data_IF_132882972720
#
_entry.id   IF_132882972720
#
_cell.length_a   1.000
_cell.length_b   1.000
_cell.length_c   1.000
_cell.angle_alpha   90.00
_cell.angle_beta   90.00
_cell.angle_gamma   90.00
#
_symmetry.space_group_name_H-M   'P 1'
#
loop_
_entity.id
_entity.type
_entity.pdbx_description
1 polymer ?
#
# COMPACT_ATOMS: atom_id res chain seq x y z
N UNK A 1 -0.31 -10.95 -3.92
CA UNK A 1 -0.56 -9.90 -5.02
C UNK A 1 -1.17 -10.58 -6.19
N UNK A 2 -0.94 -11.60 -6.78
CA UNK A 2 -1.87 -11.97 -7.86
C UNK A 2 -3.01 -11.07 -8.05
N UNK A 3 -3.90 -12.00 -7.67
CA UNK A 3 -5.10 -11.46 -7.76
C UNK A 3 -5.62 -9.85 -7.86
N UNK A 4 -4.68 -9.18 -7.01
CA UNK A 4 -4.87 -7.83 -7.37
C UNK A 4 -4.20 -7.11 -8.46
N UNK A 5 -3.62 -7.77 -8.73
CA UNK A 5 -2.87 -7.58 -10.22
C UNK A 5 -4.13 -7.87 -11.71
N UNK A 6 -4.41 -8.90 -11.68
CA UNK A 6 -5.73 -9.70 -12.52
C UNK A 6 -6.71 -8.63 -12.54
N UNK A 7 -7.07 -8.53 -11.38
CA UNK A 7 -8.47 -7.33 -11.01
C UNK A 7 -7.68 -5.94 -11.89
N UNK A 8 -6.78 -5.24 -11.52
CA UNK A 8 -6.28 -4.66 -11.87
C UNK A 8 -6.22 -4.25 -13.50
N UNK A 9 -5.23 -5.35 -14.36
CA UNK A 9 -5.30 -5.70 -15.24
C UNK A 9 -7.03 -5.88 -16.35
N UNK A 10 -7.93 -6.14 -15.53
CA UNK A 10 -9.00 -6.76 -16.20
C UNK A 10 -10.31 -5.32 -16.18
N UNK A 11 -10.51 -4.37 -15.48
CA UNK A 11 -10.96 -3.26 -14.85
C UNK A 11 -11.33 -2.44 -16.27
N UNK A 12 -11.83 -1.81 -16.50
CA UNK A 12 -12.60 -1.15 -17.77
C UNK A 12 -12.67 0.19 -17.38
N UNK A 13 -12.56 0.30 -15.93
CA UNK A 13 -12.32 2.35 -15.71
C UNK A 13 -10.93 2.43 -15.25
N UNK A 14 -10.86 3.95 -14.59
CA UNK A 14 -9.48 4.40 -13.95
C UNK A 14 -8.97 3.53 -12.51
N UNK A 15 -7.79 2.95 -12.96
CA UNK A 15 -7.57 2.22 -11.88
C UNK A 15 -6.16 2.49 -11.26
N UNK A 16 -5.75 2.54 -10.01
CA UNK A 16 -4.26 2.65 -9.75
C UNK A 16 -4.00 1.69 -8.58
N UNK A 17 -2.62 1.35 -8.61
CA UNK A 17 -2.44 0.69 -7.65
C UNK A 17 -1.47 1.20 -6.59
N UNK A 18 -0.98 0.41 -5.16
CA UNK A 18 -0.18 1.02 -4.40
C UNK A 18 0.27 -0.26 -3.77
N UNK A 19 1.25 0.16 -3.24
CA UNK A 19 1.86 -1.35 -2.39
C UNK A 19 2.73 -0.61 -1.11
N UNK A 20 1.99 -0.91 0.48
CA UNK A 20 2.72 -1.01 2.07
C UNK A 20 3.58 -2.23 2.12
N UNK A 21 4.84 -1.49 2.30
CA UNK A 21 5.79 -2.07 2.73
C UNK A 21 6.62 -1.57 4.26
N UNK A 22 5.86 -0.49 4.78
CA UNK A 22 6.35 -0.42 6.05
C UNK A 22 6.39 -1.73 6.84
N UNK A 23 7.27 -2.11 7.53
CA UNK A 23 7.38 -3.29 8.45
C UNK A 23 7.27 -3.29 9.73
N UNK A 24 6.32 -3.50 10.83
CA UNK A 24 6.35 -3.37 11.95
C UNK A 24 7.38 -3.70 13.13
N UNK A 25 7.70 -3.31 13.99
CA UNK A 25 9.16 -3.43 14.85
C UNK A 25 8.63 -4.24 15.75
N UNK A 26 7.08 -4.83 16.09
CA UNK A 26 6.38 -5.54 16.88
C UNK A 26 6.98 -7.10 17.21
N UNK A 27 7.18 -7.46 17.90
CA UNK A 27 7.19 -9.01 17.83
C UNK A 27 8.62 -9.18 17.30
N UNK A 28 9.61 -8.23 17.76
CA UNK A 28 11.01 -8.35 17.17
C UNK A 28 10.80 -8.46 15.88
N UNK A 29 9.93 -7.49 15.37
CA UNK A 29 10.38 -7.52 13.88
C UNK A 29 9.49 -8.61 12.65
N UNK A 30 9.00 -9.64 13.38
CA UNK A 30 8.28 -10.80 12.76
C UNK A 30 7.15 -10.37 11.90
N UNK A 31 7.02 -9.89 12.19
CA UNK A 31 5.32 -9.03 11.41
C UNK A 31 5.19 -8.57 10.13
N UNK A 32 6.86 -8.35 9.71
CA UNK A 32 6.68 -7.25 8.67
C UNK A 32 5.75 -6.43 8.42
N UNK A 33 5.52 -6.26 7.08
CA UNK A 33 4.06 -4.98 6.69
C UNK A 33 2.98 -6.58 6.46
N UNK A 34 2.51 -6.92 7.81
CA UNK A 34 1.61 -8.03 7.58
C UNK A 34 -0.06 -7.47 7.44
N UNK A 35 -0.74 -8.59 6.94
CA UNK A 35 -2.22 -7.92 6.51
C UNK A 35 -2.91 -7.33 7.89
N UNK A 36 -3.41 -6.02 7.14
CA UNK A 36 -4.20 -5.22 8.11
C UNK A 36 -3.39 -3.78 8.57
N UNK A 37 -2.41 -4.32 8.67
CA UNK A 37 -1.26 -3.03 9.31
C UNK A 37 -1.23 -1.77 8.53
N UNK A 38 -1.48 -1.67 7.12
CA UNK A 38 -1.55 -0.54 6.23
C UNK A 38 -3.14 0.61 7.19
N UNK A 39 -3.93 0.05 7.77
CA UNK A 39 -5.13 0.06 8.05
C UNK A 39 -5.08 1.30 9.41
N UNK A 40 -4.24 1.52 10.09
CA UNK A 40 -4.27 2.95 10.98
C UNK A 40 -3.41 4.10 10.57
N UNK A 41 -2.73 3.76 9.28
CA UNK A 41 -2.26 4.19 8.48
C UNK A 41 -3.06 5.53 7.63
N UNK A 42 -3.95 4.57 6.72
CA UNK A 42 -5.20 4.79 5.94
C UNK A 42 -6.11 5.74 6.65
N UNK A 43 -6.73 5.48 7.82
CA UNK A 43 -7.43 6.00 8.86
C UNK A 43 -7.13 7.39 9.43
N UNK A 44 -5.54 7.43 9.35
CA UNK A 44 -4.81 8.82 10.46
C UNK A 44 -5.37 8.14 12.05
N UNK A 45 -5.62 6.66 12.31
CA UNK A 45 -5.84 6.18 13.84
C UNK A 45 -4.74 5.58 14.55
N UNK A 46 -3.18 5.72 13.94
CA UNK A 46 -2.11 5.54 14.28
C UNK A 46 -1.55 5.08 15.66
N UNK A 47 -2.35 6.01 16.51
CA UNK A 47 -2.32 5.48 17.86
C UNK A 47 -3.29 4.55 18.56
N UNK A 48 -4.39 4.18 17.60
CA UNK A 48 -4.98 2.96 18.47
C UNK A 48 -3.94 1.55 17.92
N UNK A 49 -2.91 1.48 17.13
CA UNK A 49 -2.42 0.55 17.13
C UNK A 49 -1.11 0.64 17.82
N UNK A 50 -0.30 1.93 18.11
CA UNK A 50 0.45 2.04 18.90
C UNK A 50 0.95 1.39 20.63
N UNK A 51 1.86 0.96 20.99
CA UNK A 51 2.22 0.47 22.08
C UNK A 51 3.29 -0.79 22.14
N UNK A 52 3.50 -1.11 23.52
CA UNK A 52 4.33 -2.15 23.42
C UNK A 52 4.10 -3.68 23.09
N UNK A 53 2.60 -4.32 22.99
CA UNK A 53 2.02 -4.91 22.84
C UNK A 53 1.15 -5.11 21.49
N UNK A 54 0.87 -3.63 20.60
CA UNK A 54 -0.10 -3.22 19.62
C UNK A 54 0.94 -3.52 18.34
N UNK A 55 0.21 -3.32 16.91
CA UNK A 55 0.79 -3.86 16.08
C UNK A 55 1.54 -3.42 15.57
N UNK A 56 1.63 -1.83 15.44
CA UNK A 56 2.41 -0.79 14.97
C UNK A 56 3.57 -0.61 15.87
N UNK A 57 3.90 -1.46 17.06
CA UNK A 57 4.75 -1.39 17.87
C UNK A 57 4.61 0.16 18.87
N UNK A 58 6.22 0.85 19.55
CA UNK A 58 5.77 1.34 20.11
C UNK A 58 6.04 3.19 19.61
N UNK A 59 6.89 3.21 18.16
CA UNK A 59 7.05 4.80 17.87
C UNK A 59 7.03 4.15 16.14
N UNK A 60 5.78 3.90 15.70
CA UNK A 60 5.39 4.32 14.12
C UNK A 60 5.75 5.25 14.29
N UNK A 61 5.35 5.43 12.34
CA UNK A 61 5.96 6.67 12.06
C UNK A 61 4.50 7.63 11.03
N UNK A 62 4.37 8.60 12.50
CA UNK A 62 3.02 9.72 11.97
C UNK A 62 3.10 10.11 10.76
N UNK A 63 4.26 10.49 10.47
CA UNK A 63 4.33 11.32 8.98
C UNK A 63 4.45 10.18 8.06
N UNK A 64 4.50 9.08 8.13
CA UNK A 64 3.27 7.98 7.24
C UNK A 64 2.21 8.05 7.10
N UNK A 65 1.78 7.99 7.95
CA UNK A 65 -0.07 7.89 8.13
C UNK A 65 -0.82 9.17 7.79
N UNK A 66 -0.08 10.42 7.53
CA UNK A 66 -0.57 11.87 7.11
C UNK A 66 -0.21 11.43 5.76
N UNK A 67 0.88 11.20 4.90
CA UNK A 67 1.01 11.24 3.70
C UNK A 67 -0.24 10.12 3.45
N UNK A 68 0.00 8.83 3.84
CA UNK A 68 -0.70 8.23 2.77
C UNK A 68 -2.57 8.09 3.23
N UNK A 69 -2.92 9.02 4.27
CA UNK A 69 -4.31 8.99 4.46
C UNK A 69 -4.85 10.34 3.69
N UNK A 70 -3.38 11.26 3.36
CA UNK A 70 -3.91 12.46 2.69
C UNK A 70 -3.75 11.71 0.99
N UNK A 71 -3.71 10.98 0.44
CA UNK A 71 -3.45 10.15 -0.45
C UNK A 71 -5.13 9.42 -0.71
N UNK A 72 -5.80 8.83 0.51
CA UNK A 72 -6.77 8.73 0.30
C UNK A 72 -7.96 9.52 0.49
N UNK A 73 -7.62 10.63 0.95
CA UNK A 73 -8.46 11.72 0.96
C UNK A 73 -8.75 12.62 -0.39
N UNK A 74 -7.55 12.71 -0.85
CA UNK A 74 -7.50 13.51 -1.98
C UNK A 74 -8.11 12.44 -3.40
N UNK A 75 -7.64 11.13 -3.02
CA UNK A 75 -8.57 10.12 -4.28
C UNK A 75 -10.47 10.14 -3.79
N UNK A 76 -10.64 10.45 -2.81
CA UNK A 76 -11.91 10.30 -2.41
C UNK A 76 -12.19 11.66 -2.74
N UNK A 77 -12.10 12.87 -2.62
CA UNK A 77 -12.36 13.76 -3.03
C UNK A 77 -12.86 14.16 -4.25
N UNK A 78 -11.65 13.44 -5.44
CA UNK A 78 -11.63 14.22 -7.21
C UNK A 78 -10.82 13.16 -7.50
N UNK A 79 -10.71 12.08 -7.00
CA UNK A 79 -9.59 10.77 -7.46
C UNK A 79 -8.33 11.43 -8.23
N UNK A 80 -8.12 12.76 -7.32
CA UNK A 80 -6.45 12.72 -7.66
C UNK A 80 -5.42 11.65 -6.77
N UNK A 81 -4.16 11.45 -7.57
CA UNK A 81 -3.25 10.63 -6.71
C UNK A 81 -1.69 11.01 -7.44
N UNK A 82 -0.61 10.96 -6.63
CA UNK A 82 0.55 11.95 -7.06
C UNK A 82 1.43 10.58 -7.80
N UNK A 83 0.59 9.65 -8.44
CA UNK A 83 1.29 8.75 -9.65
C UNK A 83 0.30 8.56 -10.46
N UNK A 84 0.48 7.95 -12.28
CA UNK A 84 -0.19 7.78 -13.27
C UNK A 84 -1.02 6.46 -12.92
N UNK A 85 -2.20 6.19 -13.65
CA UNK A 85 -3.33 5.56 -13.35
C UNK A 85 -2.29 4.10 -13.84
N UNK A 86 -2.87 2.59 -13.26
CA UNK A 86 -2.24 1.72 -13.77
C UNK A 86 -2.66 1.18 -15.29
N UNK A 87 -1.82 0.39 -16.05
CA UNK A 87 -2.09 0.36 -17.23
C UNK A 87 -0.78 -0.91 -17.55
N UNK A 88 -1.42 -1.74 -18.74
CA UNK A 88 -0.40 -3.22 -18.43
C UNK A 88 1.04 -3.03 -19.22
N UNK A 89 1.37 -1.76 -19.53
CA UNK A 89 2.70 -2.02 -20.30
C UNK A 89 3.36 -1.43 -18.91
N UNK A 90 3.30 -0.11 -18.68
CA UNK A 90 4.04 0.66 -17.64
C UNK A 90 3.58 -0.29 -16.41
N UNK A 91 2.59 -1.22 -15.89
CA UNK A 91 2.77 -1.91 -14.43
C UNK A 91 3.26 -1.05 -13.36
N UNK A 92 2.60 0.14 -13.52
CA UNK A 92 3.66 0.49 -11.90
C UNK A 92 2.36 0.56 -10.98
N UNK A 93 3.32 0.67 -9.57
CA UNK A 93 2.96 0.77 -8.79
C UNK A 93 3.26 1.50 -7.58
N UNK A 94 2.82 2.31 -6.66
CA UNK A 94 3.27 3.16 -6.13
C UNK A 94 3.45 2.73 -4.74
N UNK A 95 5.01 2.88 -4.19
CA UNK A 95 5.31 2.53 -2.97
C UNK A 95 4.81 3.42 -1.72
N UNK A 96 4.06 3.18 -1.06
CA UNK A 96 3.43 4.10 -0.01
C UNK A 96 4.91 4.68 0.89
N UNK A 97 5.28 3.84 1.02
CA UNK A 97 6.70 4.08 1.87
C UNK A 97 7.83 5.17 1.38
N UNK A 98 8.04 4.91 0.56
CA UNK A 98 9.40 5.37 -0.87
C UNK A 98 8.66 6.64 -1.40
N UNK A 99 7.07 6.63 -1.44
CA UNK A 99 6.31 7.67 -2.11
C UNK A 99 6.99 8.48 -3.95
N UNK A 100 7.16 6.84 -4.40
CA UNK A 100 7.03 6.67 -5.84
C UNK A 100 6.65 5.63 -6.39
N UNK A 101 6.58 6.00 -7.89
CA UNK A 101 6.11 4.76 -8.73
C UNK A 101 7.07 3.79 -9.34
N UNK A 102 7.00 3.00 -8.88
CA UNK A 102 8.11 1.91 -9.72
C UNK A 102 6.98 0.94 -10.81
N UNK A 103 7.65 0.43 -11.84
CA UNK A 103 7.41 -0.39 -12.72
C UNK A 103 7.98 -1.98 -11.86
N UNK A 104 6.21 -2.65 -11.77
CA UNK A 104 6.39 -3.93 -11.38
C UNK A 104 6.99 -5.42 -12.37
N UNK A 105 7.65 -5.87 -12.49
CA UNK A 105 7.63 -7.11 -13.30
C UNK A 105 7.01 -8.20 -13.09
N UNK A 106 6.26 -8.90 -13.95
CA UNK A 106 5.99 -9.99 -14.25
C UNK A 106 5.67 -10.65 -13.15
N UNK A 107 5.37 -11.46 -12.44
CA UNK A 107 5.35 -12.50 -11.34
C UNK A 107 6.18 -13.43 -11.89
N UNK A 108 7.15 -14.32 -11.08
CA UNK A 108 7.85 -15.69 -11.67
C UNK A 108 6.46 -16.32 -11.62
N UNK A 109 5.90 -16.20 -10.85
CA UNK A 109 4.12 -17.93 -10.96
C UNK A 109 3.48 -17.40 -12.40
N UNK A 110 3.39 -16.24 -12.71
CA UNK A 110 2.37 -16.05 -14.27
C UNK A 110 2.43 -16.80 -14.84
N UNK A 111 3.53 -17.63 -15.36
CA UNK A 111 3.37 -18.98 -16.31
C UNK A 111 2.63 -19.74 -15.86
N UNK A 112 2.47 -19.94 -14.70
CA UNK A 112 1.95 -21.49 -13.96
C UNK A 112 0.72 -20.83 -13.23
N UNK A 113 0.36 -20.03 -13.07
CA UNK A 113 -1.36 -19.00 -12.82
C UNK A 113 -2.39 -18.88 -13.78
N UNK A 114 -3.82 -19.58 -14.13
CA UNK A 114 -4.76 -19.28 -15.15
C UNK A 114 -4.62 -17.61 -15.43
#
# INVERSE_FOLDING_TARGET
RWPARRFAEEHKGRTHMYQFDWRSPAFAGELGACHGMELPFVFDTLATATGPQCLAGEAPPQALADRVHKIWVDFARDGSLPWAPFDRDGRHVYSLLDGEARHEPPMPAAPFLP
#
